data_IF_830807611607
#
_entry.id   IF_830807611607
#
_cell.length_a   1.000
_cell.length_b   1.000
_cell.length_c   1.000
_cell.angle_alpha   90.00
_cell.angle_beta   90.00
_cell.angle_gamma   90.00
#
_symmetry.space_group_name_H-M   'P 1'
#
loop_
_entity.id
_entity.type
_entity.pdbx_description
1 polymer ?
#
# COMPACT_ATOMS: atom_id res chain seq x y z
N UNK A 1 46.37 33.91 -35.70
CA UNK A 1 46.67 33.01 -34.31
C UNK A 1 46.06 32.21 -34.67
N UNK A 2 46.54 30.52 -35.12
CA UNK A 2 45.78 29.73 -35.13
C UNK A 2 45.59 28.59 -33.51
N UNK A 3 44.37 28.00 -32.99
CA UNK A 3 44.75 26.69 -32.63
C UNK A 3 43.78 26.17 -32.89
N UNK A 4 43.97 24.56 -32.43
CA UNK A 4 43.09 23.44 -33.04
C UNK A 4 42.39 22.83 -32.31
N UNK A 5 41.04 21.96 -32.64
CA UNK A 5 40.13 20.59 -32.79
C UNK A 5 39.68 20.23 -31.44
N UNK A 6 39.07 19.65 -30.90
CA UNK A 6 37.50 18.91 -31.70
C UNK A 6 36.44 18.66 -30.82
N UNK A 7 35.64 18.32 -31.53
CA UNK A 7 34.00 17.64 -30.93
C UNK A 7 34.34 16.19 -29.57
N UNK A 8 33.01 15.42 -29.14
CA UNK A 8 31.58 15.64 -29.14
C UNK A 8 31.14 15.61 -28.45
N UNK A 9 29.57 15.81 -27.84
CA UNK A 9 28.52 14.81 -27.67
C UNK A 9 27.05 15.89 -27.05
N UNK A 10 26.02 15.30 -27.38
CA UNK A 10 24.75 15.93 -26.89
C UNK A 10 24.51 15.11 -25.30
N UNK A 11 23.72 15.60 -24.45
CA UNK A 11 23.68 15.51 -23.24
C UNK A 11 22.02 14.95 -23.54
N UNK A 12 21.54 13.89 -23.32
CA UNK A 12 19.92 13.44 -22.95
C UNK A 12 20.21 12.78 -21.58
N UNK A 13 19.42 12.86 -20.93
CA UNK A 13 18.19 12.18 -20.20
C UNK A 13 19.23 11.87 -18.86
N UNK A 14 19.29 12.34 -17.72
CA UNK A 14 19.49 11.68 -15.88
C UNK A 14 17.56 11.48 -15.51
N UNK A 15 16.79 9.91 -16.34
CA UNK A 15 16.27 9.73 -15.61
C UNK A 15 16.29 8.61 -14.58
N UNK A 16 16.28 9.34 -13.27
CA UNK A 16 16.89 8.31 -11.92
C UNK A 16 15.82 7.27 -11.97
N UNK A 17 15.91 6.37 -12.66
CA UNK A 17 15.16 4.82 -12.32
C UNK A 17 16.17 4.01 -12.23
N UNK A 18 16.08 3.69 -10.54
CA UNK A 18 17.24 2.79 -9.87
C UNK A 18 17.41 1.48 -10.46
N UNK A 19 18.35 1.45 -11.24
CA UNK A 19 18.89 -0.13 -11.78
C UNK A 19 19.98 -0.35 -10.90
N UNK A 20 19.42 -1.17 -9.99
CA UNK A 20 20.05 -2.34 -9.14
C UNK A 20 20.75 -2.97 -10.32
N UNK A 21 22.34 -2.70 -10.53
CA UNK A 21 22.99 -3.93 -11.85
C UNK A 21 22.40 -5.50 -11.20
N UNK A 22 21.68 -5.91 -12.18
CA UNK A 22 21.44 -7.24 -12.54
C UNK A 22 22.90 -7.81 -13.07
N UNK A 23 23.55 -8.27 -12.74
CA UNK A 23 24.62 -9.13 -13.05
C UNK A 23 24.11 -10.07 -13.78
N UNK A 24 24.66 -9.83 -14.90
CA UNK A 24 24.33 -11.24 -16.27
C UNK A 24 24.55 -12.76 -15.65
N UNK A 25 24.99 -12.83 -14.29
CA UNK A 25 25.13 -14.27 -14.36
C UNK A 25 23.66 -14.85 -12.94
N UNK A 26 23.05 -13.16 -13.05
CA UNK A 26 21.58 -13.34 -12.16
C UNK A 26 20.63 -14.22 -13.53
N UNK A 27 20.77 -13.77 -14.79
CA UNK A 27 19.92 -14.69 -15.63
C UNK A 27 20.18 -15.81 -16.28
N UNK A 28 21.15 -16.48 -15.72
CA UNK A 28 21.50 -18.35 -15.69
C UNK A 28 20.53 -19.02 -14.36
N UNK A 29 20.71 -17.77 -13.36
CA UNK A 29 19.85 -18.63 -12.41
C UNK A 29 18.41 -18.45 -12.30
N UNK A 30 17.84 -17.37 -13.36
CA UNK A 30 16.73 -17.16 -13.64
C UNK A 30 15.69 -18.37 -14.42
N UNK A 31 17.23 -18.65 -15.61
CA UNK A 31 16.69 -19.77 -16.52
C UNK A 31 16.89 -21.05 -15.94
N UNK A 32 17.37 -21.36 -14.43
CA UNK A 32 17.34 -22.45 -14.07
C UNK A 32 16.54 -22.39 -12.33
N UNK A 33 15.82 -22.48 -12.76
CA UNK A 33 14.49 -22.14 -11.58
C UNK A 33 13.57 -23.29 -11.91
N UNK A 34 13.46 -24.24 -10.57
CA UNK A 34 12.73 -25.00 -10.62
C UNK A 34 11.11 -24.50 -10.85
N UNK A 35 10.17 -25.34 -11.74
CA UNK A 35 9.00 -24.64 -12.23
C UNK A 35 8.04 -24.66 -11.01
N UNK A 36 8.24 -25.18 -10.17
CA UNK A 36 7.41 -24.71 -8.61
C UNK A 36 7.06 -23.19 -8.55
N UNK A 37 8.88 -22.74 -8.40
CA UNK A 37 9.21 -21.28 -7.60
C UNK A 37 8.62 -19.97 -8.72
N UNK A 38 8.65 -20.40 -10.15
CA UNK A 38 7.55 -19.58 -10.50
C UNK A 38 6.70 -19.52 -11.01
N UNK A 39 5.65 -20.57 -10.72
CA UNK A 39 4.43 -20.71 -10.25
C UNK A 39 3.95 -19.89 -9.22
N UNK A 40 4.91 -20.03 -8.03
CA UNK A 40 4.75 -19.24 -6.57
C UNK A 40 4.96 -17.65 -7.18
N UNK A 41 6.11 -17.43 -7.82
CA UNK A 41 6.01 -16.05 -8.05
C UNK A 41 5.04 -15.17 -8.50
N UNK A 42 4.29 -15.77 -9.52
CA UNK A 42 3.23 -15.59 -10.47
C UNK A 42 1.92 -14.99 -9.31
N UNK A 43 1.93 -16.26 -8.10
CA UNK A 43 0.49 -16.10 -7.32
C UNK A 43 1.25 -15.46 -6.23
N UNK A 44 2.52 -15.00 -5.88
CA UNK A 44 2.76 -13.80 -5.33
C UNK A 44 2.08 -12.93 -4.95
N UNK A 45 1.95 -12.04 -6.24
CA UNK A 45 1.47 -10.48 -7.36
C UNK A 45 -0.31 -11.15 -7.22
N UNK A 46 -0.98 -12.34 -6.77
CA UNK A 46 -2.16 -12.48 -7.14
C UNK A 46 -2.85 -12.24 -5.90
N UNK A 47 -4.06 -10.88 -5.22
CA UNK A 47 -4.35 -10.87 -3.91
C UNK A 47 -5.51 -11.70 -4.42
N UNK A 48 -5.29 -12.98 -3.30
CA UNK A 48 -6.21 -14.21 -3.49
C UNK A 48 -7.73 -14.09 -3.28
N UNK A 49 -7.84 -12.67 -2.37
CA UNK A 49 -9.55 -12.91 -2.83
C UNK A 49 -9.86 -11.29 -2.96
N UNK A 50 -10.35 -11.69 -4.45
CA UNK A 50 -11.76 -9.93 -5.01
C UNK A 50 -12.01 -9.24 -3.85
N UNK A 51 -12.58 -9.44 -2.97
CA UNK A 51 -13.28 -8.78 -1.69
C UNK A 51 -12.71 -8.97 -0.54
N UNK A 52 -12.32 -8.00 0.53
CA UNK A 52 -11.95 -7.98 1.44
C UNK A 52 -12.89 -7.56 2.44
N UNK A 53 -12.98 -8.07 3.93
CA UNK A 53 -14.26 -7.89 5.12
C UNK A 53 -13.09 -7.07 5.53
N UNK A 54 -13.38 -5.40 6.09
CA UNK A 54 -13.13 -4.66 7.04
C UNK A 54 -14.88 -4.61 8.34
N UNK A 55 -13.58 -4.09 9.12
CA UNK A 55 -13.89 -4.40 10.60
C UNK A 55 -14.08 -2.99 11.03
N UNK A 56 -14.53 -1.63 11.30
CA UNK A 56 -14.32 -0.71 11.53
C UNK A 56 -14.47 -0.70 13.34
N UNK A 57 -13.68 -0.29 14.39
CA UNK A 57 -13.71 0.26 15.64
C UNK A 57 -13.36 1.34 15.73
N UNK A 58 -14.24 1.86 16.83
CA UNK A 58 -13.92 3.25 17.35
C UNK A 58 -13.32 2.97 18.52
N UNK A 59 -11.79 4.36 18.65
CA UNK A 59 -11.34 4.67 19.48
C UNK A 59 -11.99 4.83 20.75
N UNK A 60 -11.51 5.41 22.15
CA UNK A 60 -12.30 5.85 23.16
C UNK A 60 -12.16 7.08 23.08
N UNK A 61 -13.28 7.71 23.01
CA UNK A 61 -13.60 8.62 22.51
C UNK A 61 -14.33 9.53 21.34
N UNK A 62 -14.51 8.49 20.21
CA UNK A 62 -15.08 8.38 19.35
C UNK A 62 -16.18 7.87 19.07
N UNK A 63 -17.34 8.60 18.01
CA UNK A 63 -18.60 7.85 17.58
C UNK A 63 -18.96 7.22 17.11
N UNK A 64 -19.25 5.87 17.63
CA UNK A 64 -19.65 4.41 17.28
C UNK A 64 -20.47 4.68 15.69
N UNK A 65 -19.40 3.85 14.98
CA UNK A 65 -20.49 3.78 13.25
C UNK A 65 -21.66 2.45 13.72
N UNK A 66 -22.82 2.73 12.83
CA UNK A 66 -24.22 1.84 12.84
C UNK A 66 -23.65 0.83 11.95
N UNK A 67 -22.98 0.34 11.17
CA UNK A 67 -22.52 -0.44 10.40
C UNK A 67 -20.91 -0.48 10.39
N UNK A 68 -20.07 -1.04 11.24
CA UNK A 68 -19.04 -1.53 11.57
C UNK A 68 -18.39 -2.16 10.55
N UNK A 69 -19.36 -2.96 9.98
CA UNK A 69 -18.18 -4.04 9.00
C UNK A 69 -19.19 -3.85 7.37
N UNK A 70 -18.10 -3.44 6.59
CA UNK A 70 -17.90 -3.99 5.33
C UNK A 70 -17.36 -4.10 4.38
N UNK A 71 -17.47 -4.81 3.05
CA UNK A 71 -16.73 -5.27 2.21
C UNK A 71 -16.29 -4.42 0.93
N UNK A 72 -14.76 -4.36 1.15
CA UNK A 72 -14.65 -3.61 -0.45
C UNK A 72 -13.57 -4.36 -1.11
N UNK A 73 -13.27 -4.28 -2.44
CA UNK A 73 -12.55 -4.36 -3.29
C UNK A 73 -10.98 -4.87 -3.13
N UNK A 74 -9.74 -5.45 -2.86
CA UNK A 74 -8.90 -5.61 -2.53
C UNK A 74 -8.17 -4.75 -3.22
N UNK A 75 -8.18 -4.02 -4.64
CA UNK A 75 -7.76 -3.49 -5.29
C UNK A 75 -7.93 -2.04 -5.00
N UNK A 76 -8.67 -1.70 -3.80
CA UNK A 76 -8.53 -0.16 -3.12
C UNK A 76 -7.63 0.19 -2.74
N UNK A 77 -7.02 1.52 -2.27
CA UNK A 77 -6.68 2.11 -1.38
C UNK A 77 -6.86 2.30 0.24
N UNK A 78 -5.54 2.49 1.18
CA UNK A 78 -6.34 2.85 2.51
C UNK A 78 -7.12 4.11 2.25
N UNK A 79 -6.46 5.17 1.36
CA UNK A 79 -7.58 6.30 1.65
C UNK A 79 -8.48 6.39 1.18
N UNK A 80 -9.53 5.00 0.51
CA UNK A 80 -10.73 5.22 0.53
C UNK A 80 -11.47 4.74 1.77
N UNK A 81 -10.55 3.97 2.69
CA UNK A 81 -11.27 3.06 3.94
C UNK A 81 -12.00 5.00 4.73
N UNK A 82 -10.33 5.64 5.15
CA UNK A 82 -10.25 6.67 5.58
C UNK A 82 -11.43 8.02 5.15
N UNK A 83 -11.31 7.96 3.61
CA UNK A 83 -13.35 9.02 3.06
C UNK A 83 -13.81 8.44 3.65
N UNK A 84 -14.01 7.39 3.72
CA UNK A 84 -15.33 6.66 3.89
C UNK A 84 -15.63 6.70 5.72
N UNK A 85 -14.63 6.90 6.66
CA UNK A 85 -15.01 6.85 7.97
C UNK A 85 -15.04 7.94 8.11
N UNK A 86 -14.95 9.05 7.45
CA UNK A 86 -14.51 10.80 7.32
C UNK A 86 -16.03 10.71 7.19
N UNK A 87 -16.51 10.31 5.53
CA UNK A 87 -17.70 10.96 5.52
C UNK A 87 -19.12 10.19 6.08
N UNK A 88 -19.14 8.82 7.17
CA UNK A 88 -19.88 8.64 8.08
C UNK A 88 -20.28 9.09 9.26
N UNK A 89 -18.53 9.36 9.70
CA UNK A 89 -18.32 10.65 10.83
C UNK A 89 -19.11 11.55 10.60
N UNK A 90 -19.16 12.43 9.89
CA UNK A 90 -20.02 13.72 9.45
C UNK A 90 -18.78 14.84 9.79
N UNK A 91 -17.05 14.19 9.72
CA UNK A 91 -16.07 15.42 10.01
C UNK A 91 -15.85 16.28 9.03
N UNK A 92 -16.05 17.65 9.26
CA UNK A 92 -15.64 19.07 8.61
C UNK A 92 -14.34 19.20 7.86
N UNK A 93 -14.15 19.55 6.76
CA UNK A 93 -12.82 20.12 6.23
C UNK A 93 -12.18 20.90 7.16
N UNK A 94 -11.22 20.22 7.73
CA UNK A 94 -10.47 20.88 8.94
C UNK A 94 -10.19 19.57 9.45
N UNK A 95 -11.44 18.91 10.40
CA UNK A 95 -10.63 17.69 11.19
C UNK A 95 -9.49 16.78 10.69
N UNK A 96 -8.80 16.45 11.48
CA UNK A 96 -8.54 14.89 11.74
C UNK A 96 -8.95 13.79 12.05
N UNK A 97 -8.42 13.07 11.37
CA UNK A 97 -9.40 11.45 11.11
C UNK A 97 -7.96 11.08 11.10
N UNK A 98 -7.22 9.86 12.72
CA UNK A 98 -6.82 8.92 12.76
C UNK A 98 -7.48 7.67 12.37
N UNK A 99 -6.63 6.44 11.35
CA UNK A 99 -6.91 5.30 11.33
C UNK A 99 -6.05 4.38 11.40
N UNK A 100 -6.13 3.17 12.43
CA UNK A 100 -5.07 2.44 12.79
C UNK A 100 -5.22 1.24 12.33
N UNK A 101 -4.35 0.21 11.99
CA UNK A 101 -5.30 -1.04 11.17
C UNK A 101 -4.62 -1.47 12.96
N UNK A 102 -5.84 -2.70 13.54
CA UNK A 102 -5.78 -3.35 14.33
C UNK A 102 -4.56 -2.68 16.09
N UNK A 103 -5.51 -1.21 15.97
CA UNK A 103 -5.24 -0.28 17.04
C UNK A 103 -3.52 -0.76 17.46
N UNK A 104 -2.55 -1.14 16.20
CA UNK A 104 -0.98 -0.91 16.83
C UNK A 104 -0.45 0.67 15.50
N UNK A 105 -0.47 0.26 14.28
CA UNK A 105 0.10 1.35 13.06
C UNK A 105 -0.72 1.84 12.23
N UNK A 106 -0.51 3.15 12.29
CA UNK A 106 -1.12 3.73 10.72
C UNK A 106 -0.46 3.82 9.40
N UNK A 107 -1.28 2.52 8.62
CA UNK A 107 -0.75 2.33 7.32
C UNK A 107 -0.75 3.62 6.59
N UNK A 108 -0.33 3.71 5.49
CA UNK A 108 0.19 4.68 4.00
C UNK A 108 -1.59 5.18 3.82
N UNK A 109 -1.25 6.02 2.94
CA UNK A 109 -2.63 6.19 2.15
C UNK A 109 -3.01 5.65 0.65
N UNK A 110 -1.86 5.28 0.15
CA UNK A 110 -1.21 4.61 -1.16
C UNK A 110 -1.28 3.05 -0.92
N UNK A 111 -1.30 2.37 0.47
CA UNK A 111 -1.20 1.14 1.21
C UNK A 111 -2.52 0.64 0.28
N UNK A 112 -2.15 -0.51 -0.21
CA UNK A 112 -3.03 -1.58 -1.29
C UNK A 112 -4.21 -2.16 0.19
N UNK A 113 -5.55 -2.38 0.32
CA UNK A 113 -6.19 -2.59 1.34
C UNK A 113 -5.90 -4.44 1.18
N UNK A 114 -5.68 -5.12 -0.05
CA UNK A 114 -5.65 -6.41 -0.16
C UNK A 114 -4.90 -7.17 0.41
N UNK A 115 -3.32 -5.82 0.30
CA UNK A 115 -2.19 -6.72 1.11
C UNK A 115 -2.30 -6.21 2.19
N UNK A 116 -2.54 -5.21 3.47
CA UNK A 116 -3.07 -5.32 4.67
C UNK A 116 -4.22 -6.48 4.95
N UNK A 117 -4.91 -6.45 4.30
CA UNK A 117 -6.10 -7.78 4.57
C UNK A 117 -5.49 -8.76 4.41
N UNK A 118 -4.50 -9.52 3.73
CA UNK A 118 -3.48 -10.40 3.78
C UNK A 118 -2.54 -10.65 4.79
N UNK A 119 -2.13 -9.34 5.02
CA UNK A 119 -1.10 -9.39 6.28
C UNK A 119 -1.30 -9.38 7.45
N UNK A 120 -2.56 -8.36 8.04
CA UNK A 120 -2.85 -8.11 9.31
C UNK A 120 -4.27 -8.66 9.29
N UNK A 121 -5.21 -9.72 9.19
CA UNK A 121 -6.53 -9.95 9.30
C UNK A 121 -6.52 -10.40 10.36
N UNK A 122 -7.37 -10.36 11.13
CA UNK A 122 -7.53 -11.25 12.51
C UNK A 122 -9.26 -11.87 12.22
N UNK A 123 -8.59 -13.11 11.99
CA UNK A 123 -9.58 -14.34 11.58
C UNK A 123 -9.93 -13.83 10.06
N UNK A 124 -11.02 -13.37 9.64
CA UNK A 124 -11.49 -13.35 8.60
C UNK A 124 -12.27 -11.60 8.18
N UNK A 125 -11.42 -10.84 9.11
CA UNK A 125 -11.71 -9.35 8.87
C UNK A 125 -10.50 -8.62 9.05
N UNK A 126 -10.26 -7.49 8.28
CA UNK A 126 -9.66 -6.16 8.40
C UNK A 126 -10.00 -5.49 9.78
N UNK A 127 -9.10 -5.23 10.86
CA UNK A 127 -9.80 -4.79 11.75
C UNK A 127 -9.24 -3.23 11.90
N UNK A 128 -9.72 -2.24 11.47
CA UNK A 128 -9.10 -0.64 11.43
C UNK A 128 -10.12 0.10 13.03
N UNK A 129 -8.82 1.14 13.29
CA UNK A 129 -9.64 1.30 14.37
C UNK A 129 -9.41 2.79 13.82
N UNK A 130 -10.50 4.13 14.43
CA UNK A 130 -10.58 5.27 13.94
C UNK A 130 -10.84 6.33 15.11
N UNK A 131 -10.16 7.37 14.94
CA UNK A 131 -10.28 8.25 16.17
C UNK A 131 -10.17 9.58 15.46
N UNK A 132 -10.75 10.91 16.35
CA UNK A 132 -10.10 11.88 16.36
C UNK A 132 -9.30 12.98 16.54
N UNK A 133 -8.74 11.93 18.16
CA UNK A 133 -7.32 11.87 18.33
C UNK A 133 -6.69 10.86 18.28
N UNK A 134 -4.81 11.65 17.80
CA UNK A 134 -4.15 10.62 17.43
C UNK A 134 -3.75 9.46 19.09
N UNK A 135 -4.21 8.17 19.01
CA UNK A 135 -3.52 7.26 20.07
C UNK A 135 -2.18 6.91 20.43
N UNK A 136 -1.65 6.81 19.15
CA UNK A 136 -0.10 6.13 19.43
C UNK A 136 0.71 7.26 18.52
N UNK A 137 1.57 7.54 18.80
CA UNK A 137 2.26 9.09 18.49
C UNK A 137 3.91 8.42 18.51
#
# INVERSE_FOLDING_TARGET
MASASPSPSPHPSDTEASTLPLPLSASVLLENLPKPTAAALATAGALPQAKVTIKLTALPGAPELKSPRFKCSSSNTFLTIVTFVRKKLGVKVGESVFCYVNSTFAPGLDEGVGGLWACFKTGEELVVSYGVTPAFG
#
